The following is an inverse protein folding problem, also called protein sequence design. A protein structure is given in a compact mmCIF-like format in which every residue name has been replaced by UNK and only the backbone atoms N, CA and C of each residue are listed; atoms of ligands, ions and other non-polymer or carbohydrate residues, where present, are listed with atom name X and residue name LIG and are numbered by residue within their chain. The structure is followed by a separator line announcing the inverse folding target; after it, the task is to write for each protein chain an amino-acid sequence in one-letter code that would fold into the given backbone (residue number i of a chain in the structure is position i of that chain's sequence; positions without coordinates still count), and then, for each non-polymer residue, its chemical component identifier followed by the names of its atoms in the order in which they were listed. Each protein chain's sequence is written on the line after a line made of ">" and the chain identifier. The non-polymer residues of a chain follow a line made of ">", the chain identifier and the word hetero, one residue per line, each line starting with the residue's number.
data_IF_271125768437
#
_entry.id   IF_271125768437
#
_cell.length_a   1.000
_cell.length_b   1.000
_cell.length_c   1.000
_cell.angle_alpha   90.00
_cell.angle_beta   90.00
_cell.angle_gamma   90.00
#
_symmetry.space_group_name_H-M   'P 1'
#
loop_
_entity.id
_entity.type
_entity.pdbx_description
1 polymer ?
#
# COMPACT_ATOMS: atom_id res chain seq x y z
N UNK A 1 88.56 41.30 11.61
CA UNK A 1 87.76 40.18 10.75
C UNK A 1 86.33 40.25 11.71
N UNK A 2 85.24 40.72 11.08
CA UNK A 2 84.00 40.87 11.31
C UNK A 2 83.79 39.26 11.96
N UNK A 3 82.49 39.51 12.98
CA UNK A 3 81.72 38.47 13.34
C UNK A 3 80.80 39.52 14.28
N UNK A 4 79.80 39.87 14.09
CA UNK A 4 78.39 40.00 15.14
C UNK A 4 77.26 39.32 14.30
N UNK A 5 77.00 38.36 15.57
CA UNK A 5 75.61 37.86 15.15
C UNK A 5 74.44 37.97 16.23
N UNK A 6 74.12 38.45 15.74
CA UNK A 6 72.49 39.02 16.53
C UNK A 6 71.67 37.90 16.80
N UNK A 7 71.28 38.02 17.89
CA UNK A 7 69.89 37.16 18.21
C UNK A 7 69.12 38.18 18.04
N UNK A 8 68.08 37.03 17.22
CA UNK A 8 66.93 37.53 16.85
C UNK A 8 65.73 36.54 17.05
N UNK A 9 64.87 37.20 18.17
CA UNK A 9 63.72 36.42 19.04
C UNK A 9 62.61 36.48 18.01
N UNK A 10 62.07 35.58 17.52
CA UNK A 10 60.90 34.99 16.46
C UNK A 10 59.42 35.21 17.47
N UNK A 11 58.98 36.52 17.32
CA UNK A 11 57.62 36.47 17.43
C UNK A 11 57.03 35.83 16.93
N UNK A 12 56.62 34.51 16.80
CA UNK A 12 55.37 34.17 15.97
C UNK A 12 54.23 34.23 16.20
N UNK A 13 53.68 35.55 15.66
CA UNK A 13 52.51 35.81 15.89
C UNK A 13 51.57 34.92 15.33
N UNK A 14 50.71 34.07 15.82
CA UNK A 14 49.67 33.46 16.11
C UNK A 14 48.15 34.19 15.55
N UNK A 15 48.05 34.76 13.97
CA UNK A 15 47.15 35.25 13.63
C UNK A 15 45.83 34.40 13.85
N UNK A 16 45.40 33.87 14.32
CA UNK A 16 43.71 33.00 14.23
C UNK A 16 43.39 33.51 13.02
N UNK A 17 43.09 33.80 12.12
CA UNK A 17 42.11 34.13 11.25
C UNK A 17 40.81 32.89 12.06
N UNK A 18 39.97 33.81 12.41
CA UNK A 18 38.25 33.34 12.50
C UNK A 18 38.20 33.42 11.10
N UNK A 19 38.32 31.99 10.58
CA UNK A 19 37.32 31.63 9.28
C UNK A 19 35.96 32.30 9.55
N UNK A 20 35.47 33.34 9.93
CA UNK A 20 33.96 33.56 9.51
C UNK A 20 33.03 32.53 8.39
N UNK A 21 32.87 31.98 8.35
CA UNK A 21 32.44 30.88 7.54
C UNK A 21 31.56 31.63 6.44
N UNK A 22 31.30 31.86 5.71
CA UNK A 22 31.16 32.78 4.44
C UNK A 22 29.90 31.68 4.16
N UNK A 23 28.83 32.44 4.04
CA UNK A 23 27.45 31.97 3.77
C UNK A 23 27.42 31.67 2.40
N UNK A 24 27.57 30.03 1.85
CA UNK A 24 27.49 30.29 0.97
C UNK A 24 25.82 29.53 0.37
N UNK A 25 25.41 29.93 -0.54
CA UNK A 25 24.05 29.36 -0.69
C UNK A 25 24.29 28.23 -1.35
N UNK A 26 25.25 27.75 -2.09
CA UNK A 26 25.53 26.33 -2.71
C UNK A 26 26.43 25.33 -1.84
N UNK A 27 26.98 26.20 -0.38
CA UNK A 27 27.53 25.55 0.74
C UNK A 27 27.33 23.83 0.82
N UNK A 28 27.98 22.76 1.24
CA UNK A 28 27.82 21.58 2.06
C UNK A 28 26.95 21.81 3.12
N UNK A 29 27.51 22.63 4.11
CA UNK A 29 26.19 22.98 5.58
C UNK A 29 24.90 23.73 5.25
N UNK A 30 24.84 24.35 3.82
CA UNK A 30 23.38 24.95 3.33
C UNK A 30 22.71 23.59 3.23
N UNK A 31 23.52 22.88 2.25
CA UNK A 31 22.67 21.48 1.38
C UNK A 31 22.43 20.48 2.73
N UNK A 32 22.70 20.56 3.79
CA UNK A 32 22.55 19.57 5.24
C UNK A 32 21.31 20.29 5.60
N UNK A 33 21.24 21.79 5.87
CA UNK A 33 20.38 22.05 6.62
C UNK A 33 18.69 22.21 5.67
N UNK A 34 19.36 22.46 4.40
CA UNK A 34 17.78 22.50 3.12
C UNK A 34 17.25 20.57 3.27
N UNK A 35 18.28 19.26 3.52
CA UNK A 35 18.12 18.23 3.57
C UNK A 35 17.51 17.84 5.10
N UNK A 36 17.46 18.59 6.12
CA UNK A 36 17.22 18.21 7.38
C UNK A 36 15.33 18.73 7.51
N UNK A 37 15.90 20.13 6.41
CA UNK A 37 13.90 20.70 6.51
C UNK A 37 12.96 19.57 5.68
N UNK A 38 13.47 19.29 4.69
CA UNK A 38 12.80 18.45 3.64
C UNK A 38 12.66 16.99 4.30
N UNK A 39 13.52 16.78 5.45
CA UNK A 39 13.32 15.47 6.15
C UNK A 39 12.07 15.27 7.26
N UNK A 40 12.35 16.68 7.77
CA UNK A 40 11.13 16.87 9.39
C UNK A 40 10.04 16.95 8.20
N UNK A 41 10.21 17.48 6.94
CA UNK A 41 8.51 17.99 6.53
C UNK A 41 7.78 16.79 6.03
N UNK A 42 8.77 15.40 5.69
CA UNK A 42 8.30 14.35 5.03
C UNK A 42 8.20 13.77 5.91
N UNK A 43 8.67 13.22 7.01
CA UNK A 43 8.22 12.69 8.16
C UNK A 43 7.24 12.98 9.13
N UNK A 44 7.02 14.44 9.23
CA UNK A 44 5.82 14.97 9.75
C UNK A 44 4.31 14.92 8.67
N UNK A 45 4.46 15.09 7.43
CA UNK A 45 3.37 14.61 6.35
C UNK A 45 3.23 13.11 6.70
N UNK A 46 4.15 12.34 6.67
CA UNK A 46 3.92 10.92 6.96
C UNK A 46 3.03 10.72 8.32
N UNK A 47 3.56 10.85 9.28
CA UNK A 47 3.03 11.18 10.49
C UNK A 47 1.62 11.39 10.70
N UNK A 48 1.01 12.36 9.67
CA UNK A 48 -0.33 12.90 10.02
C UNK A 48 -0.94 12.18 8.90
N UNK A 49 -0.56 11.72 8.07
CA UNK A 49 -0.95 10.44 7.04
C UNK A 49 -1.25 9.22 7.95
N UNK A 50 -0.29 9.02 9.00
CA UNK A 50 -0.56 7.70 9.56
C UNK A 50 -1.58 8.36 11.10
N UNK A 51 -2.01 9.56 11.60
CA UNK A 51 -2.94 9.77 12.16
C UNK A 51 -4.02 9.62 11.39
N UNK A 52 -4.05 9.76 10.56
CA UNK A 52 -5.63 9.86 9.49
C UNK A 52 -5.95 8.17 9.12
N UNK A 53 -4.63 7.63 9.40
CA UNK A 53 -4.98 5.88 8.54
C UNK A 53 -6.30 5.22 9.65
N UNK A 54 -6.76 4.41 8.94
CA UNK A 54 -7.55 3.07 9.19
C UNK A 54 -6.84 2.42 10.65
N UNK A 55 -7.68 2.03 11.54
CA UNK A 55 -7.11 1.70 12.70
C UNK A 55 -5.68 0.19 12.71
N UNK A 56 -6.27 -0.60 11.57
CA UNK A 56 -5.74 -1.67 10.79
C UNK A 56 -4.39 -1.46 10.37
N UNK A 57 -4.21 -0.27 9.78
CA UNK A 57 -2.84 0.06 8.89
C UNK A 57 -2.17 1.10 9.60
N UNK A 58 -2.51 1.40 10.93
CA UNK A 58 -1.72 2.28 11.85
C UNK A 58 -0.43 1.45 12.36
N UNK A 59 -0.75 0.64 12.28
CA UNK A 59 1.00 -0.43 12.81
C UNK A 59 1.98 0.10 11.73
N UNK A 60 1.93 0.11 10.83
CA UNK A 60 2.35 0.34 9.53
C UNK A 60 3.45 1.60 9.41
N UNK A 61 2.32 3.19 10.56
CA UNK A 61 3.43 4.28 11.09
C UNK A 61 3.95 4.20 11.81
N UNK A 62 5.20 3.15 12.03
CA UNK A 62 5.87 3.33 12.90
C UNK A 62 7.03 3.92 13.09
N UNK A 63 7.36 4.78 13.87
CA UNK A 63 8.80 5.90 13.70
C UNK A 63 9.91 5.74 13.10
N UNK A 64 10.05 4.06 13.61
CA UNK A 64 11.71 3.90 13.81
C UNK A 64 11.43 3.24 11.80
N UNK A 65 10.73 2.88 11.46
CA UNK A 65 10.23 2.43 9.93
C UNK A 65 10.10 3.63 9.09
N UNK A 66 9.62 4.80 9.92
CA UNK A 66 9.30 6.08 8.82
C UNK A 66 10.48 6.68 8.87
N UNK A 67 11.75 6.79 9.37
CA UNK A 67 12.71 7.22 9.94
C UNK A 67 13.79 6.51 8.61
N UNK A 68 13.67 5.02 8.84
CA UNK A 68 14.37 4.22 7.89
C UNK A 68 14.27 4.33 6.50
N UNK A 69 12.71 4.64 6.33
CA UNK A 69 12.83 4.91 4.54
C UNK A 69 12.71 5.62 4.56
N UNK A 70 13.00 7.28 5.07
CA UNK A 70 13.26 8.42 4.80
C UNK A 70 15.11 8.38 4.87
N UNK A 71 15.73 7.72 5.46
CA UNK A 71 17.07 7.97 5.50
C UNK A 71 17.47 7.24 4.11
N UNK A 72 17.26 6.41 3.34
CA UNK A 72 17.41 6.13 2.24
C UNK A 72 16.99 7.10 1.01
N UNK A 73 16.53 8.49 1.45
CA UNK A 73 16.66 9.39 -0.25
C UNK A 73 17.38 9.76 0.02
N UNK A 74 17.85 10.50 -1.31
CA UNK A 74 18.98 11.03 -1.39
C UNK A 74 18.27 12.57 -1.94
N UNK A 75 19.22 13.35 -1.19
CA UNK A 75 18.15 14.94 -1.30
C UNK A 75 19.40 15.77 -2.18
N UNK A 76 19.14 16.32 -3.32
CA UNK A 76 20.49 16.95 -3.91
C UNK A 76 19.75 18.24 -4.63
N UNK A 77 20.42 19.89 -4.21
CA UNK A 77 19.68 20.91 -4.55
C UNK A 77 20.96 21.74 -5.69
N UNK A 78 20.71 21.43 -6.81
CA UNK A 78 21.25 21.81 -8.14
C UNK A 78 21.28 22.99 -8.60
N UNK A 79 21.99 23.42 -9.56
CA UNK A 79 21.60 25.02 -10.16
C UNK A 79 21.59 26.03 -9.30
N UNK A 80 22.03 26.11 -7.80
CA UNK A 80 21.99 26.82 -6.98
C UNK A 80 22.32 28.65 -7.59
N UNK A 81 21.65 29.55 -7.53
CA UNK A 81 22.20 30.72 -7.59
C UNK A 81 21.81 32.05 -6.75
N UNK A 82 22.35 32.90 -6.08
CA UNK A 82 21.87 33.81 -5.01
C UNK A 82 21.08 35.03 -5.95
N UNK A 83 19.81 34.69 -5.69
CA UNK A 83 18.67 35.69 -6.13
C UNK A 83 18.53 36.97 -5.33
N UNK A 84 19.01 37.36 -4.25
CA UNK A 84 19.12 38.62 -3.48
C UNK A 84 20.36 38.48 -2.30
N UNK A 85 20.83 39.44 -2.13
CA UNK A 85 21.62 39.50 -0.86
C UNK A 85 20.53 41.11 0.06
N UNK A 86 20.63 40.36 1.12
CA UNK A 86 20.15 41.41 2.08
C UNK A 86 20.76 43.01 2.07
N UNK A 87 20.80 43.82 1.92
CA UNK A 87 21.56 44.99 2.33
C UNK A 87 21.75 45.27 3.75
N UNK A 88 20.94 44.91 4.52
CA UNK A 88 21.00 45.36 6.50
C UNK A 88 21.40 44.15 6.85
N UNK A 89 21.77 43.03 6.62
CA UNK A 89 21.75 41.84 7.16
C UNK A 89 22.89 41.07 6.21
N UNK A 90 23.26 40.09 6.96
CA UNK A 90 23.92 38.69 6.17
C UNK A 90 23.02 37.57 5.71
N UNK A 91 21.65 38.12 5.49
CA UNK A 91 20.85 36.85 4.78
C UNK A 91 21.10 37.02 3.42
N UNK A 92 21.46 35.65 2.68
CA UNK A 92 21.20 35.65 1.19
C UNK A 92 19.59 34.66 0.77
N UNK A 93 18.76 35.27 -0.11
CA UNK A 93 17.89 34.72 -1.11
C UNK A 93 18.73 33.66 -1.86
N UNK A 94 18.49 32.68 -2.53
CA UNK A 94 18.59 31.36 -2.90
C UNK A 94 17.78 31.19 -3.74
N UNK A 95 17.73 30.59 -5.06
CA UNK A 95 17.23 29.43 -5.82
C UNK A 95 17.90 28.24 -6.12
N UNK A 96 16.93 27.07 -6.24
CA UNK A 96 17.85 26.12 -7.05
C UNK A 96 16.75 24.94 -7.55
N UNK A 97 17.01 24.02 -7.67
CA UNK A 97 16.51 23.09 -8.20
C UNK A 97 17.04 21.57 -7.61
N UNK A 98 15.74 21.40 -6.27
CA UNK A 98 15.64 20.47 -5.69
C UNK A 98 15.33 19.04 -6.29
N UNK A 99 15.98 18.34 -6.24
CA UNK A 99 15.95 16.72 -6.75
C UNK A 99 16.19 15.89 -5.19
N UNK A 100 15.26 15.22 -5.26
CA UNK A 100 14.63 13.99 -4.18
C UNK A 100 15.13 12.28 -5.10
N UNK A 101 15.60 11.62 -5.09
CA UNK A 101 15.87 10.85 -5.45
C UNK A 101 15.46 9.39 -4.74
N UNK A 102 14.40 8.36 -4.77
CA UNK A 102 13.82 7.37 -4.11
C UNK A 102 14.55 6.08 -4.73
N UNK A 103 14.78 5.19 -4.00
CA UNK A 103 14.98 3.45 -4.62
C UNK A 103 13.60 3.33 -5.26
N UNK A 104 14.70 2.11 -6.01
CA UNK A 104 13.42 2.22 -7.29
C UNK A 104 12.50 1.21 -6.74
N UNK A 105 12.54 0.30 -5.73
CA UNK A 105 11.84 -0.60 -5.00
C UNK A 105 11.05 0.42 -4.14
N UNK A 106 10.48 1.60 -3.78
CA UNK A 106 10.02 2.26 -2.96
C UNK A 106 8.94 3.19 -4.28
N UNK A 107 9.28 3.10 -5.69
CA UNK A 107 8.63 3.50 -6.79
C UNK A 107 7.70 2.69 -7.27
N UNK A 108 8.19 0.55 -6.98
CA UNK A 108 7.51 -0.36 -7.60
C UNK A 108 6.30 -0.31 -6.59
N UNK A 109 6.80 -0.13 -5.00
CA UNK A 109 5.81 -0.31 -3.95
C UNK A 109 4.79 0.08 -4.03
N UNK A 110 5.13 1.22 -4.16
CA UNK A 110 3.83 2.35 -4.24
C UNK A 110 2.77 2.48 -5.14
N UNK A 111 3.39 2.16 -6.27
CA UNK A 111 2.57 1.72 -7.48
C UNK A 111 1.80 0.52 -7.00
N UNK A 112 2.43 -0.33 -6.38
CA UNK A 112 1.64 -1.53 -6.07
C UNK A 112 0.39 -1.44 -4.97
N UNK A 113 0.60 -0.50 -3.75
CA UNK A 113 0.25 -0.32 -2.90
C UNK A 113 -1.08 0.47 -4.11
N UNK A 114 -0.61 1.47 -4.34
CA UNK A 114 -2.00 1.88 -5.32
C UNK A 114 -2.86 1.57 -6.49
N UNK A 115 -2.51 0.28 -7.05
CA UNK A 115 -2.94 -0.78 -7.44
C UNK A 115 -3.89 -1.39 -7.00
N UNK A 116 -3.47 -2.00 -5.68
CA UNK A 116 -4.35 -2.19 -4.59
C UNK A 116 -5.54 -1.42 -4.18
N UNK A 117 -5.54 -0.26 -3.78
CA UNK A 117 -6.43 0.41 -3.65
C UNK A 117 -7.27 1.47 -4.85
N UNK A 118 -6.93 0.30 -5.83
CA UNK A 118 -7.73 1.03 -7.46
C UNK A 118 -7.33 2.81 -7.54
N UNK A 119 -6.04 3.06 -7.30
CA UNK A 119 -5.69 4.60 -7.63
C UNK A 119 -4.60 4.41 -8.86
N UNK A 120 -4.98 5.69 -9.30
CA UNK A 120 -3.92 5.55 -10.68
C UNK A 120 -2.16 5.95 -10.19
N UNK A 121 -1.44 5.59 -11.27
CA UNK A 121 -0.19 5.41 -11.02
C UNK A 121 0.64 6.02 -10.44
N UNK A 122 1.82 5.99 -9.98
CA UNK A 122 2.20 7.66 -9.43
C UNK A 122 2.99 7.70 -10.77
N UNK A 123 3.27 7.74 -12.03
CA UNK A 123 3.36 9.09 -13.05
C UNK A 123 1.68 9.85 -13.14
N UNK A 124 0.86 9.45 -13.29
CA UNK A 124 -0.36 9.76 -13.58
C UNK A 124 -0.34 10.53 -12.40
N UNK A 125 -0.27 10.50 -11.12
CA UNK A 125 -0.44 10.76 -9.72
C UNK A 125 0.47 12.23 -9.90
N UNK A 126 1.51 12.22 -10.30
CA UNK A 126 2.37 13.26 -10.51
C UNK A 126 1.82 14.25 -11.63
N UNK A 127 1.91 14.17 -12.71
CA UNK A 127 1.12 14.92 -13.36
C UNK A 127 -0.30 15.92 -13.08
N UNK A 128 -0.81 14.95 -12.44
CA UNK A 128 -2.63 15.54 -11.64
C UNK A 128 -2.15 16.49 -10.53
N UNK A 129 -1.29 16.16 -9.84
CA UNK A 129 -0.47 16.76 -8.56
C UNK A 129 0.40 18.68 -8.92
N UNK A 130 0.54 18.37 -10.49
CA UNK A 130 2.08 18.92 -10.64
C UNK A 130 3.09 19.06 -10.25
N UNK A 131 2.96 17.87 -10.12
CA UNK A 131 4.54 17.43 -9.64
C UNK A 131 5.53 16.66 -10.88
N UNK A 132 7.02 17.21 -11.03
CA UNK A 132 7.43 16.26 -11.70
C UNK A 132 8.16 15.11 -11.04
N UNK A 133 7.59 14.39 -11.79
CA UNK A 133 8.54 12.67 -11.61
C UNK A 133 9.36 12.41 -12.98
N UNK A 134 10.45 11.82 -12.88
CA UNK A 134 11.20 10.92 -13.69
C UNK A 134 11.89 10.33 -13.43
N UNK A 135 11.51 8.85 -13.97
CA UNK A 135 12.09 7.51 -13.73
C UNK A 135 11.37 7.46 -11.86
N UNK A 136 12.44 7.61 -10.82
CA UNK A 136 12.59 7.20 -9.01
C UNK A 136 13.52 9.07 -8.62
N UNK A 137 12.95 10.16 -9.24
CA UNK A 137 13.32 11.39 -9.06
C UNK A 137 12.40 12.12 -9.17
N UNK A 138 11.92 12.62 -8.27
CA UNK A 138 11.05 13.98 -7.62
C UNK A 138 11.92 15.41 -8.01
N UNK A 139 11.51 16.15 -8.62
CA UNK A 139 11.90 17.68 -8.85
C UNK A 139 11.26 18.67 -8.90
N UNK A 140 11.45 19.87 -8.23
CA UNK A 140 10.87 20.82 -7.86
C UNK A 140 12.05 22.06 -7.72
N UNK A 141 11.40 23.27 -7.97
CA UNK A 141 12.37 24.56 -8.03
C UNK A 141 11.58 24.96 -6.89
N UNK A 142 12.96 25.60 -5.98
CA UNK A 142 12.81 25.90 -4.38
C UNK A 142 13.65 27.00 -4.71
N UNK A 143 13.14 27.84 -3.73
CA UNK A 143 13.77 29.50 -3.25
C UNK A 143 13.92 29.11 -1.42
N UNK A 144 14.64 29.68 -1.12
CA UNK A 144 15.30 29.27 0.49
C UNK A 144 15.97 30.86 0.78
N UNK A 145 16.74 30.60 1.86
CA UNK A 145 17.15 31.85 2.33
C UNK A 145 18.29 30.96 3.58
N UNK A 146 19.48 31.97 3.62
CA UNK A 146 20.44 31.33 4.45
C UNK A 146 21.13 32.27 5.16
N UNK A 147 21.40 32.56 6.32
CA UNK A 147 21.55 33.54 6.96
C UNK A 147 22.76 32.80 8.45
N UNK A 148 23.99 33.43 8.40
CA UNK A 148 24.69 33.21 9.96
C UNK A 148 23.71 33.50 10.75
N UNK A 149 24.25 32.93 12.05
CA UNK A 149 23.61 32.90 14.00
C UNK A 149 24.66 34.55 13.76
N UNK A 150 23.71 35.08 15.19
CA UNK A 150 24.32 36.93 15.43
C UNK A 150 25.78 36.31 15.76
N UNK A 151 26.36 35.35 16.67
CA UNK A 151 27.07 34.81 17.00
C UNK A 151 28.41 34.27 15.60
N UNK A 152 27.91 34.45 14.66
CA UNK A 152 28.25 33.49 13.40
C UNK A 152 28.73 31.73 13.62
N UNK A 153 28.72 31.56 14.66
CA UNK A 153 29.04 30.19 14.76
C UNK A 153 28.19 28.86 14.15
N UNK A 154 26.87 29.24 13.87
CA UNK A 154 25.73 28.11 12.91
C UNK A 154 25.68 29.07 11.92
N UNK A 155 24.91 28.29 10.71
CA UNK A 155 24.15 28.67 9.58
C UNK A 155 22.66 28.17 9.92
N UNK A 156 21.19 29.19 9.36
CA UNK A 156 20.39 28.78 9.48
C UNK A 156 19.67 29.19 8.03
N UNK A 157 18.77 28.20 7.75
CA UNK A 157 18.28 28.15 6.59
C UNK A 157 16.39 28.29 6.57
N UNK A 158 15.89 28.76 5.54
CA UNK A 158 14.45 28.67 5.77
C UNK A 158 14.03 28.38 4.13
N UNK A 159 12.99 27.74 4.16
CA UNK A 159 12.75 27.73 3.01
C UNK A 159 11.28 28.44 2.33
N UNK A 160 10.61 29.02 1.49
CA UNK A 160 10.01 30.03 1.33
C UNK A 160 8.59 29.58 1.17
N UNK A 161 8.65 28.17 0.51
CA UNK A 161 7.35 27.57 0.62
C UNK A 161 7.35 25.96 1.10
N UNK A 162 6.63 25.30 1.69
CA UNK A 162 6.09 24.06 1.70
C UNK A 162 6.52 23.07 0.09
N UNK A 163 7.49 22.13 0.43
CA UNK A 163 7.68 21.45 -0.88
C UNK A 163 7.08 20.74 -1.17
N UNK A 164 6.00 20.89 -2.53
CA UNK A 164 5.12 20.14 -3.24
C UNK A 164 5.69 18.52 -3.18
N UNK A 165 7.13 18.76 -3.58
CA UNK A 165 7.97 17.39 -3.90
C UNK A 165 7.78 16.95 -2.48
N UNK A 166 7.81 17.36 -1.58
CA UNK A 166 8.29 16.99 -0.24
C UNK A 166 6.67 16.01 0.05
N UNK A 167 5.61 16.80 -0.15
CA UNK A 167 4.70 16.12 0.66
C UNK A 167 4.17 14.75 -0.77
N UNK A 168 4.44 15.14 -1.83
CA UNK A 168 4.27 13.87 -2.87
C UNK A 168 5.52 12.44 -2.52
N UNK A 169 6.46 12.97 -2.03
CA UNK A 169 7.21 12.04 -1.61
C UNK A 169 6.83 10.85 -0.28
N UNK A 170 6.58 12.09 0.41
CA UNK A 170 5.77 11.87 1.83
C UNK A 170 4.50 10.86 1.29
N UNK A 171 3.80 10.79 0.31
CA UNK A 171 2.64 10.08 -0.27
C UNK A 171 2.91 8.99 -0.65
N UNK A 172 4.25 8.58 -1.49
CA UNK A 172 5.03 7.72 -2.38
C UNK A 172 5.37 7.26 -0.91
N UNK A 173 6.01 7.26 -0.02
CA UNK A 173 6.58 6.86 1.26
C UNK A 173 5.14 5.83 1.78
N UNK A 174 4.65 6.85 1.78
CA UNK A 174 3.12 6.75 2.96
C UNK A 174 2.57 5.26 2.22
N UNK A 175 2.51 4.86 0.52
CA UNK A 175 2.60 3.93 0.07
C UNK A 175 2.96 2.30 0.53
N UNK A 176 4.01 2.78 0.67
CA UNK A 176 5.31 1.60 0.76
C UNK A 176 5.03 1.36 2.17
N UNK A 177 4.75 1.90 3.24
CA UNK A 177 4.46 1.81 4.35
C UNK A 177 3.41 0.70 4.45
N UNK A 178 2.22 1.42 3.92
CA UNK A 178 0.81 0.16 3.91
C UNK A 178 0.94 -1.10 3.12
N UNK A 179 1.70 -0.83 1.97
CA UNK A 179 1.73 -2.03 1.04
C UNK A 179 1.04 -3.60 1.78
N UNK A 180 2.24 -3.64 2.98
CA UNK A 180 2.28 -5.29 3.40
C UNK A 180 0.61 -5.08 4.28
N UNK A 181 0.24 -4.44 4.59
CA UNK A 181 -1.09 -4.24 5.02
C UNK A 181 -1.90 -4.56 3.73
N UNK A 182 -1.93 -3.88 2.79
CA UNK A 182 -3.01 -3.83 2.01
C UNK A 182 -2.80 -5.57 1.19
N UNK A 183 -1.62 -6.01 0.85
CA UNK A 183 -1.33 -7.30 0.75
C UNK A 183 -2.56 -8.19 1.35
N UNK A 184 -1.71 -8.17 2.72
CA UNK A 184 -2.34 -8.77 3.75
C UNK A 184 -3.77 -8.78 3.91
N UNK A 185 -4.50 -8.08 3.46
CA UNK A 185 -6.48 -7.79 2.96
C UNK A 185 -6.41 -8.69 2.43
N UNK A 186 -5.93 -8.25 1.13
CA UNK A 186 -6.45 -9.28 -0.43
C UNK A 186 -5.97 -10.57 -0.17
N UNK A 187 -5.01 -11.12 0.75
CA UNK A 187 -4.87 -12.21 0.73
C UNK A 187 -5.71 -12.70 1.98
N UNK A 188 -6.45 -11.99 3.36
CA UNK A 188 -7.83 -13.02 3.73
C UNK A 188 -8.82 -12.82 3.32
N UNK A 189 -9.56 -11.89 2.03
CA UNK A 189 -10.61 -11.64 1.38
C UNK A 189 -10.21 -13.24 0.52
N UNK A 190 -9.11 -13.06 0.04
CA UNK A 190 -9.29 -14.46 -1.32
C UNK A 190 -9.35 -15.49 -0.43
N UNK A 191 -9.11 -15.93 0.95
CA UNK A 191 -9.08 -16.84 1.76
C UNK A 191 -10.53 -17.17 2.45
N UNK A 192 -11.51 -16.21 2.24
CA UNK A 192 -12.64 -16.45 2.87
C UNK A 192 -13.75 -16.38 1.61
N UNK A 193 -13.42 -16.03 0.44
CA UNK A 193 -13.91 -16.38 -0.70
C UNK A 193 -13.89 -17.90 -0.85
N UNK A 194 -12.92 -18.37 -1.10
CA UNK A 194 -12.22 -19.89 -1.10
C UNK A 194 -12.96 -20.58 -0.03
N UNK A 195 -13.23 -19.98 1.02
CA UNK A 195 -13.61 -21.46 2.28
C UNK A 195 -15.30 -21.22 1.71
N UNK A 196 -15.31 -19.61 1.20
CA UNK A 196 -17.53 -19.76 1.58
C UNK A 196 -17.67 -20.67 0.11
N UNK A 197 -17.03 -20.50 -1.00
CA UNK A 197 -16.94 -21.50 -1.91
C UNK A 197 -17.25 -23.02 -1.85
N UNK A 198 -15.86 -23.38 -1.08
CA UNK A 198 -15.75 -24.64 -0.66
C UNK A 198 -17.45 -25.12 0.30
N UNK A 199 -17.94 -24.11 1.06
CA UNK A 199 -19.02 -24.57 1.72
C UNK A 199 -20.15 -24.62 1.40
N UNK A 200 -20.38 -23.52 0.20
CA UNK A 200 -21.62 -23.49 -0.75
C UNK A 200 -21.75 -25.21 -1.42
N UNK A 201 -20.50 -25.82 -2.26
CA UNK A 201 -20.04 -26.79 -3.19
C UNK A 201 -20.41 -27.78 -2.25
N UNK A 202 -19.89 -28.32 -0.64
CA UNK A 202 -20.25 -29.27 0.16
C UNK A 202 -21.89 -28.93 0.45
N UNK A 203 -22.79 -27.62 0.93
CA UNK A 203 -23.76 -27.67 1.17
C UNK A 203 -24.40 -28.51 -0.27
N UNK A 204 -24.61 -28.22 -1.14
CA UNK A 204 -24.86 -28.74 -2.89
C UNK A 204 -24.52 -30.02 -3.06
N UNK A 205 -23.50 -30.26 -2.74
CA UNK A 205 -23.26 -32.17 -2.51
C UNK A 205 -24.27 -32.95 -1.57
N UNK A 206 -24.09 -32.29 -0.38
CA UNK A 206 -24.97 -32.97 0.48
C UNK A 206 -26.44 -33.01 0.69
N UNK A 207 -26.88 -32.02 -0.33
CA UNK A 207 -28.40 -31.64 -0.58
C UNK A 207 -28.56 -32.79 -1.92
N UNK A 208 -27.46 -33.08 -2.97
CA UNK A 208 -28.31 -33.72 -3.48
C UNK A 208 -27.92 -35.39 -3.51
N UNK A 209 -26.93 -35.69 -2.44
CA UNK A 209 -27.11 -36.67 -1.89
C UNK A 209 -28.18 -37.26 -1.34
N UNK A 210 -28.78 -36.65 -0.16
CA UNK A 210 -30.09 -36.45 0.21
C UNK A 210 -31.11 -36.87 -0.38
N UNK A 211 -31.38 -35.80 -1.57
CA UNK A 211 -32.47 -35.83 -2.97
C UNK A 211 -32.23 -37.20 -3.36
N UNK A 212 -30.98 -37.72 -3.61
CA UNK A 212 -30.50 -39.26 -4.32
C UNK A 212 -31.18 -40.16 -3.82
N UNK A 213 -30.57 -40.10 -1.95
CA UNK A 213 -31.52 -41.19 -1.27
C UNK A 213 -32.92 -41.06 -1.16
N UNK A 214 -33.15 -40.16 -1.06
CA UNK A 214 -34.94 -39.66 -0.94
C UNK A 214 -35.57 -40.48 -2.12
N UNK A 215 -35.10 -40.35 -3.25
CA UNK A 215 -35.71 -40.52 -4.43
C UNK A 215 -35.31 -42.31 -4.59
N UNK A 216 -34.22 -43.09 -4.01
CA UNK A 216 -34.18 -44.35 -3.82
C UNK A 216 -34.77 -44.81 -3.16
N UNK A 217 -35.13 -44.24 -2.18
CA UNK A 217 -36.08 -44.74 -1.35
C UNK A 217 -37.88 -44.72 -1.81
N UNK A 218 -37.97 -43.60 -2.49
CA UNK A 218 -39.29 -43.56 -3.11
C UNK A 218 -39.82 -44.93 -4.39
N UNK A 219 -38.33 -44.94 -5.11
CA UNK A 219 -38.45 -46.41 -6.20
C UNK A 219 -38.57 -47.29 -5.07
N UNK A 220 -37.66 -47.85 -4.25
CA UNK A 220 -38.50 -48.89 -3.73
C UNK A 220 -39.23 -48.90 -2.75
N UNK A 221 -40.06 -48.35 -2.31
CA UNK A 221 -41.63 -48.15 -1.99
C UNK A 221 -42.41 -48.39 -3.15
N UNK A 222 -42.80 -47.52 -4.24
CA UNK A 222 -42.83 -48.27 -4.76
C UNK A 222 -43.12 -49.62 -6.08
N UNK A 223 -42.07 -49.89 -5.64
CA UNK A 223 -41.42 -51.55 -6.23
C UNK A 223 -42.11 -52.30 -5.05
N UNK A 224 -41.98 -52.19 -3.71
CA UNK A 224 -42.57 -53.16 -2.75
C UNK A 224 -45.06 -52.99 -3.17
N UNK A 225 -45.26 -51.81 -3.46
CA UNK A 225 -46.43 -52.08 -3.58
C UNK A 225 -47.01 -52.48 -4.80
N UNK A 226 -45.93 -52.76 -6.17
CA UNK A 226 -46.51 -54.13 -6.82
C UNK A 226 -46.12 -55.29 -6.62
N UNK A 227 -46.22 -55.37 -5.53
CA UNK A 227 -46.01 -56.82 -4.87
C UNK A 227 -46.43 -57.50 -4.03
N UNK A 228 -47.66 -56.43 -3.97
CA UNK A 228 -49.00 -56.91 -2.83
C UNK A 228 -49.45 -58.20 -3.87
N UNK A 229 -49.71 -59.56 -3.81
CA UNK A 229 -50.89 -60.46 -4.08
C UNK A 229 -52.38 -59.94 -4.24
N UNK A 230 -52.32 -59.75 -5.10
CA UNK A 230 -54.29 -59.68 -5.10
C UNK A 230 -55.29 -60.49 -5.03
N UNK A 231 -55.59 -59.70 -3.51
CA UNK A 231 -56.49 -60.76 -2.67
C UNK A 231 -57.90 -61.31 -3.86
N UNK A 232 -58.00 -62.49 -4.26
CA UNK A 232 -59.42 -62.73 -5.31
C UNK A 232 -60.68 -62.07 -4.72
N UNK A 233 -61.39 -60.99 -5.19
CA UNK A 233 -62.19 -60.85 -5.60
C UNK A 233 -63.40 -61.85 -5.45
N UNK A 234 -64.33 -62.25 -4.23
CA UNK A 234 -64.92 -63.22 -4.39
C UNK A 234 -66.94 -62.76 -4.94
N UNK A 235 -66.54 -62.61 -6.38
CA UNK A 235 -67.89 -62.04 -6.80
C UNK A 235 -68.91 -62.82 -6.59
N UNK A 236 -70.22 -62.59 -5.01
CA UNK A 236 -71.45 -62.78 -5.04
C UNK A 236 -72.33 -62.14 -5.76
N UNK A 237 -72.56 -62.51 -6.99
CA UNK A 237 -73.72 -62.26 -7.64
C UNK A 237 -74.64 -62.79 -7.46
N UNK A 238 -76.05 -62.73 -6.87
CA UNK A 238 -77.20 -62.81 -6.89
C UNK A 238 -78.30 -62.90 -7.90
N UNK A 239 -78.12 -64.22 -8.43
CA UNK A 239 -78.45 -64.39 -10.08
C UNK A 239 -80.56 -65.16 -9.05
N UNK A 240 -81.60 -64.97 -9.59
CA UNK A 240 -82.82 -65.71 -9.07
C UNK A 240 -83.12 -66.98 -9.77
N UNK A 241 -82.86 -68.10 -9.42
CA UNK A 241 -83.05 -68.97 -10.31
C UNK A 241 -84.24 -69.13 -11.11
N UNK A 242 -84.29 -69.88 -12.55
CA UNK A 242 -85.06 -70.78 -13.32
C UNK A 242 -84.47 -72.06 -13.54
N UNK A 243 -84.70 -72.78 -13.08
CA UNK A 243 -85.17 -74.32 -13.84
C UNK A 243 -83.97 -75.31 -15.04
N UNK A 244 -83.14 -75.70 -14.70
CA UNK A 244 -83.36 -77.07 -15.32
C UNK A 244 -81.53 -77.26 -16.23
N UNK A 245 -81.21 -78.10 -16.07
CA UNK A 245 -80.52 -78.82 -17.25
C UNK A 245 -78.97 -79.16 -16.88
N UNK A 246 -78.29 -80.43 -16.22
CA UNK A 246 -76.86 -80.28 -16.36
C UNK A 246 -75.92 -81.00 -16.66
N UNK A 247 -74.89 -80.42 -17.09
CA UNK A 247 -73.58 -81.32 -17.75
C UNK A 247 -72.64 -80.28 -17.17
N UNK A 248 -71.20 -81.21 -17.05
CA UNK A 248 -70.13 -80.66 -16.70
C UNK A 248 -69.17 -80.89 -17.69
N UNK A 249 -67.75 -80.65 -18.59
CA UNK A 249 -66.93 -80.71 -18.28
C UNK A 249 -66.10 -79.42 -18.68
N UNK A 250 -64.77 -79.72 -18.43
CA UNK A 250 -63.39 -78.77 -18.22
C UNK A 250 -63.42 -78.19 -19.87
N UNK A 251 -62.24 -77.01 -19.93
CA UNK A 251 -61.73 -76.47 -20.80
C UNK A 251 -60.20 -75.77 -20.77
N UNK A 252 -59.35 -76.80 -20.59
CA UNK A 252 -58.07 -75.92 -20.72
C UNK A 252 -57.72 -75.04 -21.99
N UNK A 253 -57.49 -73.97 -21.93
CA UNK A 253 -56.46 -72.90 -23.24
C UNK A 253 -55.72 -72.33 -22.39
N UNK A 254 -54.29 -72.07 -22.75
CA UNK A 254 -53.05 -71.29 -22.87
C UNK A 254 -53.41 -70.38 -23.09
N UNK A 255 -53.05 -68.99 -22.95
CA UNK A 255 -52.48 -67.94 -23.31
C UNK A 255 -51.28 -66.94 -22.79
#
# INVERSE_FOLDING_TARGET
>A
MKKALLLLGTCVVLGGCLDKQETSCSGESTQALIKDILTDGINKAIGKNGQNAERDMQNAFDGAKIRALVSQLNFAVVDVRTTKNDPDSSKKFCAGTLNITLPADYIRDANKARELMSLASLEKFAQDSGTKLEANRVEESIEYSVQPTDDGKKLFASLDNGSKSSAFTADILTAVLVKGVLEKRQLEVAKAEAENASREQQQAAEQAQVQHELAAIAVQKAGRNWMMPMAPSIWCGKVPARSAGPSCWPNSASG
#
